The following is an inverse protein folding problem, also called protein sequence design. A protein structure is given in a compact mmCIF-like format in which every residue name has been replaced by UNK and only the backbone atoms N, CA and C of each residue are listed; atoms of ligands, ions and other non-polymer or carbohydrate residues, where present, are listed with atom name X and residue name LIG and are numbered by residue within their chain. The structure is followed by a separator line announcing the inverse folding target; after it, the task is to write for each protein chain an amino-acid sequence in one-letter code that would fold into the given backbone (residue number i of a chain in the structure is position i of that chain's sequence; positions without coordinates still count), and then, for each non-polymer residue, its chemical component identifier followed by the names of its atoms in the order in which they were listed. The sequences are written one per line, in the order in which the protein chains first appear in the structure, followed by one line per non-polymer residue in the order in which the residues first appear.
data_IF_210589426156
#
_entry.id   IF_210589426156
#
_cell.length_a   1.000
_cell.length_b   1.000
_cell.length_c   1.000
_cell.angle_alpha   90.00
_cell.angle_beta   90.00
_cell.angle_gamma   90.00
#
_symmetry.space_group_name_H-M   'P 1'
#
loop_
_entity.id
_entity.type
_entity.pdbx_description
1 polymer ?
#
# COMPACT_ATOMS: atom_id res chain seq x y z
N UNK A 1 9.13 1.82 -49.09
CA UNK A 1 8.98 2.54 -48.21
C UNK A 1 8.38 1.74 -46.86
N UNK A 2 8.67 1.18 -45.97
CA UNK A 2 8.89 0.80 -44.64
C UNK A 2 8.54 1.19 -43.31
N UNK A 3 7.24 1.40 -42.81
CA UNK A 3 6.95 1.98 -41.53
C UNK A 3 7.17 0.81 -40.49
N UNK A 4 8.28 1.13 -39.89
CA UNK A 4 8.78 0.18 -38.36
C UNK A 4 7.60 0.66 -37.65
N UNK A 5 6.52 -0.08 -37.01
CA UNK A 5 5.75 0.42 -35.84
C UNK A 5 6.96 0.14 -34.65
N UNK A 6 6.84 0.82 -33.89
CA UNK A 6 7.39 1.15 -32.63
C UNK A 6 6.64 1.07 -31.81
N UNK A 7 6.24 -0.58 -31.14
CA UNK A 7 5.22 -0.74 -30.03
C UNK A 7 5.80 -0.15 -28.89
N UNK A 8 5.38 1.67 -28.45
CA UNK A 8 4.90 2.01 -27.46
C UNK A 8 4.51 1.10 -26.57
N UNK A 9 5.37 0.72 -25.22
CA UNK A 9 4.23 0.41 -24.07
C UNK A 9 3.95 1.63 -23.04
N UNK A 10 2.75 1.98 -23.59
CA UNK A 10 1.58 2.80 -22.65
C UNK A 10 1.68 2.38 -21.67
N UNK A 11 2.75 3.11 -20.52
CA UNK A 11 2.72 2.96 -18.98
C UNK A 11 0.96 3.77 -18.67
N UNK A 12 -0.37 2.70 -18.42
CA UNK A 12 -1.07 3.29 -18.35
C UNK A 12 -1.25 4.13 -16.28
N UNK A 13 -0.95 4.74 -16.32
CA UNK A 13 -1.11 5.46 -15.48
C UNK A 13 -2.76 5.81 -15.02
N UNK A 14 -3.14 4.94 -13.88
CA UNK A 14 -4.14 4.88 -13.69
C UNK A 14 -3.97 5.92 -12.54
N UNK A 15 -4.94 7.24 -13.09
CA UNK A 15 -5.15 8.51 -11.78
C UNK A 15 -6.31 7.69 -11.17
N UNK A 16 -6.06 7.77 -10.35
CA UNK A 16 -6.76 7.06 -8.65
C UNK A 16 -7.45 8.73 -8.87
N UNK A 17 -8.74 8.69 -9.28
CA UNK A 17 -9.34 10.22 -9.30
C UNK A 17 -10.07 9.77 -7.39
N UNK A 18 -9.81 10.35 -6.56
CA UNK A 18 -10.07 10.30 -5.32
C UNK A 18 -11.19 10.88 -5.45
N UNK A 19 -12.08 9.97 -5.00
CA UNK A 19 -13.91 10.38 -5.04
C UNK A 19 -13.75 10.54 -3.22
N UNK A 20 -13.59 12.06 -3.18
CA UNK A 20 -14.53 12.64 -1.81
C UNK A 20 -15.88 12.56 -2.25
N UNK A 21 -16.60 11.91 -0.80
CA UNK A 21 -17.63 11.99 -0.33
C UNK A 21 -18.85 12.32 -1.38
N UNK A 22 -18.64 12.08 -2.83
CA UNK A 22 -20.33 11.55 -3.36
C UNK A 22 -20.65 10.58 -2.85
N UNK A 23 -22.00 10.94 -2.09
CA UNK A 23 -22.90 9.91 -1.63
C UNK A 23 -23.10 8.94 -2.96
N UNK A 24 -22.82 8.06 -3.10
CA UNK A 24 -23.21 6.95 -4.74
C UNK A 24 -24.27 6.52 -3.89
N UNK A 25 -25.33 6.64 -5.14
CA UNK A 25 -26.80 6.31 -4.78
C UNK A 25 -26.79 4.71 -4.65
N UNK A 26 -27.37 4.62 -3.54
CA UNK A 26 -27.24 3.00 -2.74
C UNK A 26 -27.88 2.18 -4.27
N UNK A 27 -27.10 1.74 -4.54
CA UNK A 27 -27.69 0.69 -6.06
C UNK A 27 -27.91 -0.54 -4.98
N UNK A 28 -29.41 -1.00 -5.02
CA UNK A 28 -30.02 -2.10 -4.22
C UNK A 28 -28.85 -3.14 -5.40
N UNK A 29 -27.81 -4.30 -4.69
CA UNK A 29 -27.80 -4.89 -5.06
C UNK A 29 -28.22 -5.65 -6.36
N UNK A 30 -28.15 -5.63 -7.30
CA UNK A 30 -28.95 -6.00 -9.07
C UNK A 30 -28.61 -7.04 -8.94
N UNK A 31 -28.97 -8.30 -8.96
CA UNK A 31 -28.50 -9.42 -9.53
C UNK A 31 -28.15 -9.02 -10.84
N UNK A 32 -26.85 -10.20 -10.86
CA UNK A 32 -26.24 -10.39 -12.30
C UNK A 32 -26.91 -11.17 -12.91
N UNK A 33 -26.92 -11.49 -14.16
CA UNK A 33 -27.37 -12.74 -14.82
C UNK A 33 -27.39 -14.24 -14.73
N UNK A 34 -26.26 -14.36 -13.76
CA UNK A 34 -25.71 -15.78 -13.61
C UNK A 34 -26.27 -15.91 -11.63
N UNK A 35 -27.17 -16.02 -11.25
CA UNK A 35 -27.80 -16.14 -9.88
C UNK A 35 -27.15 -16.27 -8.98
N UNK A 36 -26.32 -15.39 -8.95
CA UNK A 36 -25.48 -14.72 -7.51
C UNK A 36 -25.65 -12.79 -6.98
N UNK A 37 -25.26 -13.10 -5.67
CA UNK A 37 -25.31 -11.84 -5.33
C UNK A 37 -24.15 -11.81 -4.39
N UNK A 38 -23.83 -10.82 -5.09
CA UNK A 38 -22.50 -10.11 -4.37
C UNK A 38 -22.33 -8.77 -3.97
N UNK A 39 -21.39 -8.67 -3.00
CA UNK A 39 -21.13 -7.97 -2.11
C UNK A 39 -19.38 -6.99 -2.98
N UNK A 40 -19.51 -5.39 -2.83
CA UNK A 40 -18.29 -5.22 -3.38
C UNK A 40 -17.42 -4.97 -2.46
N UNK A 41 -16.00 -5.31 -2.03
CA UNK A 41 -14.67 -5.43 -1.24
C UNK A 41 -14.10 -4.35 -2.15
N UNK A 42 -13.35 -2.94 -1.27
CA UNK A 42 -12.44 -2.03 -1.96
C UNK A 42 -11.66 -1.81 -1.05
N UNK A 43 -10.52 -0.84 -1.51
CA UNK A 43 -9.30 -0.72 -0.58
C UNK A 43 -9.47 1.23 -1.27
N UNK A 44 -9.37 1.96 0.18
CA UNK A 44 -9.43 3.12 -0.35
C UNK A 44 -7.72 3.39 0.39
N UNK A 45 -7.45 4.33 0.29
CA UNK A 45 -6.09 5.37 0.61
C UNK A 45 -5.40 5.69 -0.51
N UNK A 46 -4.39 6.50 0.34
CA UNK A 46 -3.39 7.42 -0.99
C UNK A 46 -2.09 6.64 -1.45
N UNK A 47 -1.75 5.41 -1.33
CA UNK A 47 -0.72 5.12 -1.88
C UNK A 47 -0.95 4.38 -3.26
N UNK A 48 0.11 4.88 -4.29
CA UNK A 48 0.10 4.22 -5.55
C UNK A 48 0.64 2.63 -5.87
N UNK A 49 0.70 1.91 -4.39
CA UNK A 49 1.24 0.86 -4.62
C UNK A 49 -0.44 -0.16 -4.41
N UNK A 50 0.16 -1.61 -4.87
CA UNK A 50 -0.90 -2.47 -4.39
C UNK A 50 -0.24 -3.18 -3.18
N UNK A 51 -1.59 -4.03 -3.11
CA UNK A 51 -1.68 -4.79 -2.29
C UNK A 51 -2.88 -6.15 -2.31
N UNK A 52 -2.40 -7.54 -2.14
CA UNK A 52 -3.18 -8.93 -2.28
C UNK A 52 -3.28 -9.31 -0.81
N UNK A 53 -4.26 -10.12 -0.55
CA UNK A 53 -5.12 -10.61 0.47
C UNK A 53 -6.08 -11.63 0.45
N UNK A 54 -6.04 -12.43 0.92
CA UNK A 54 -7.41 -13.36 1.41
C UNK A 54 -8.60 -12.94 2.82
N UNK A 55 -9.37 -11.90 2.04
CA UNK A 55 -10.42 -11.53 3.47
C UNK A 55 -11.60 -12.61 3.63
N UNK A 56 -11.69 -12.55 4.52
CA UNK A 56 -13.08 -13.13 5.23
C UNK A 56 -14.26 -13.33 6.00
N UNK A 57 -15.04 -13.30 6.20
CA UNK A 57 -16.48 -12.58 6.52
C UNK A 57 -17.43 -13.33 7.73
N UNK A 58 -17.53 -12.46 8.99
CA UNK A 58 -18.47 -13.67 9.45
C UNK A 58 -20.33 -12.87 9.42
N UNK A 59 -20.65 -13.93 9.84
CA UNK A 59 -22.35 -13.69 9.17
C UNK A 59 -23.18 -13.97 10.68
N UNK A 60 -23.80 -13.09 11.08
CA UNK A 60 -24.63 -14.02 12.42
C UNK A 60 -26.04 -13.68 12.08
N UNK A 61 -27.20 -14.63 12.10
CA UNK A 61 -28.73 -13.98 12.34
C UNK A 61 -28.68 -12.91 13.39
N UNK A 62 -29.61 -12.35 12.96
CA UNK A 62 -30.19 -11.25 13.73
C UNK A 62 -31.09 -10.97 14.19
N UNK A 63 -32.58 -10.71 12.94
CA UNK A 63 -33.54 -10.69 13.05
C UNK A 63 -34.35 -10.80 11.77
N UNK A 64 -36.13 -10.94 12.46
CA UNK A 64 -37.00 -11.46 11.05
C UNK A 64 -38.09 -10.26 11.45
N UNK A 65 -38.80 -10.03 10.96
CA UNK A 65 -39.73 -9.33 10.68
C UNK A 65 -40.78 -9.22 9.46
N UNK A 66 -42.35 -9.31 10.19
CA UNK A 66 -43.67 -9.46 8.80
C UNK A 66 -43.35 -10.89 8.32
N UNK A 67 -42.66 -11.86 8.97
CA UNK A 67 -42.85 -13.17 8.68
C UNK A 67 -43.89 -13.79 9.52
N UNK A 68 -44.25 -15.40 9.07
CA UNK A 68 -45.29 -16.11 9.85
C UNK A 68 -44.12 -16.24 11.68
N UNK A 69 -45.18 -16.61 12.31
CA UNK A 69 -45.10 -16.13 13.96
C UNK A 69 -44.00 -17.08 14.38
N UNK A 70 -43.92 -18.34 13.59
CA UNK A 70 -43.13 -19.90 13.84
C UNK A 70 -41.32 -19.35 13.35
N UNK A 71 -41.38 -18.02 12.72
CA UNK A 71 -39.64 -17.77 12.08
C UNK A 71 -39.38 -16.77 12.97
N UNK A 72 -38.36 -17.35 13.70
CA UNK A 72 -37.85 -16.60 14.92
C UNK A 72 -36.02 -15.97 14.41
N UNK A 73 -35.22 -15.19 15.06
CA UNK A 73 -33.96 -15.30 14.44
C UNK A 73 -32.90 -16.36 14.92
N UNK A 74 -33.76 -17.25 15.77
CA UNK A 74 -32.71 -18.57 16.13
C UNK A 74 -33.04 -19.26 15.08
N UNK A 75 -34.10 -20.08 14.77
CA UNK A 75 -34.26 -20.83 13.33
C UNK A 75 -34.40 -20.14 11.90
N UNK A 76 -34.09 -18.96 11.63
CA UNK A 76 -34.22 -18.42 10.39
C UNK A 76 -32.76 -19.33 9.51
N UNK A 77 -32.94 -19.37 8.22
CA UNK A 77 -31.84 -19.74 7.99
C UNK A 77 -30.48 -19.22 7.80
N UNK A 78 -29.65 -19.82 7.65
CA UNK A 78 -28.13 -19.00 7.53
C UNK A 78 -28.10 -18.75 5.90
N UNK A 79 -27.11 -17.13 6.15
CA UNK A 79 -26.15 -16.98 4.89
C UNK A 79 -24.71 -17.18 5.02
N UNK A 80 -24.37 -17.10 4.01
CA UNK A 80 -22.82 -17.48 3.98
C UNK A 80 -22.34 -16.48 3.17
N UNK A 81 -21.14 -16.05 3.12
CA UNK A 81 -20.00 -15.11 2.58
C UNK A 81 -18.63 -16.07 2.15
N UNK A 82 -18.58 -16.09 0.84
CA UNK A 82 -17.31 -16.83 0.13
C UNK A 82 -16.15 -15.92 1.17
N UNK A 83 -15.04 -16.11 1.07
CA UNK A 83 -13.61 -16.24 1.58
C UNK A 83 -13.44 -15.18 -0.14
N UNK A 84 -12.54 -14.51 0.08
CA UNK A 84 -12.79 -13.51 -1.31
C UNK A 84 -10.65 -13.08 -1.19
N UNK A 85 -10.15 -13.25 -2.45
CA UNK A 85 -9.01 -12.72 -2.41
C UNK A 85 -8.91 -11.55 -3.35
N UNK A 86 -8.60 -10.63 -2.44
CA UNK A 86 -9.06 -9.23 -2.90
C UNK A 86 -7.77 -8.56 -3.04
N UNK A 87 -7.90 -7.32 -4.17
CA UNK A 87 -6.13 -6.32 -4.62
C UNK A 87 -6.57 -5.31 -4.23
N UNK A 88 -6.12 -4.35 -3.85
CA UNK A 88 -6.71 -3.04 -3.78
C UNK A 88 -6.29 -2.21 -5.40
N UNK A 89 -7.20 -1.53 -5.65
CA UNK A 89 -7.43 -0.67 -7.34
C UNK A 89 -8.21 -1.59 -7.86
N UNK A 90 -8.52 -2.79 -7.72
CA UNK A 90 -9.67 -3.50 -8.45
C UNK A 90 -10.84 -3.75 -7.66
N UNK A 91 -12.09 -4.22 -8.64
CA UNK A 91 -13.31 -3.86 -8.08
C UNK A 91 -13.29 -5.80 -7.49
N UNK A 92 -13.11 -6.07 -6.43
CA UNK A 92 -13.13 -7.04 -5.67
C UNK A 92 -14.91 -7.46 -6.24
N UNK A 93 -15.43 -8.36 -5.96
CA UNK A 93 -16.51 -9.04 -6.10
C UNK A 93 -17.00 -9.99 -4.66
N UNK A 94 -17.74 -10.16 -3.33
CA UNK A 94 -17.54 -11.30 -2.85
C UNK A 94 -18.85 -11.89 -2.65
N UNK A 95 -19.60 -13.18 -3.34
CA UNK A 95 -20.00 -13.65 -3.25
C UNK A 95 -20.94 -14.27 -1.98
N UNK A 96 -22.56 -14.12 -1.79
CA UNK A 96 -23.05 -14.64 -1.19
C UNK A 96 -23.79 -15.15 -1.38
N UNK A 97 -24.12 -16.07 -0.98
CA UNK A 97 -24.36 -17.48 -1.13
C UNK A 97 -26.18 -17.36 0.08
N UNK A 98 -27.11 -17.48 -0.28
CA UNK A 98 -28.29 -17.21 0.27
C UNK A 98 -28.95 -18.60 0.32
N UNK A 99 -29.67 -18.91 1.40
CA UNK A 99 -30.65 -20.22 1.69
C UNK A 99 -31.85 -20.50 1.03
N UNK A 100 -32.54 -21.24 1.08
CA UNK A 100 -34.05 -21.42 0.83
C UNK A 100 -34.93 -20.81 1.59
N UNK A 101 -35.73 -19.78 1.34
CA UNK A 101 -36.68 -19.71 2.26
C UNK A 101 -37.84 -20.26 2.68
N UNK A 102 -38.60 -20.43 3.49
CA UNK A 102 -39.95 -20.89 3.55
C UNK A 102 -41.10 -20.04 3.71
N UNK A 103 -40.97 -18.80 4.23
CA UNK A 103 -41.75 -17.82 4.38
C UNK A 103 -41.26 -16.14 4.31
N UNK A 104 -42.54 -15.95 3.53
CA UNK A 104 -42.77 -14.36 3.29
C UNK A 104 -41.81 -13.27 4.67
N UNK A 105 -41.22 -12.38 4.16
CA UNK A 105 -40.78 -11.32 5.69
C UNK A 105 -39.23 -10.63 4.78
N UNK A 106 -38.98 -10.19 5.92
CA UNK A 106 -38.05 -9.50 5.95
C UNK A 106 -36.78 -10.56 7.33
N UNK A 107 -35.27 -10.76 6.55
CA UNK A 107 -34.72 -11.37 7.58
C UNK A 107 -33.33 -10.79 7.28
N UNK A 108 -32.99 -10.22 8.42
CA UNK A 108 -32.21 -9.45 9.08
C UNK A 108 -30.23 -10.35 9.51
N UNK A 109 -29.22 -9.90 9.13
CA UNK A 109 -28.09 -10.74 9.55
C UNK A 109 -26.63 -9.43 10.02
N UNK A 110 -26.33 -9.78 10.70
CA UNK A 110 -24.89 -9.09 10.51
C UNK A 110 -23.92 -9.55 10.12
N UNK A 111 -23.00 -8.77 9.54
CA UNK A 111 -21.67 -8.59 8.81
C UNK A 111 -21.11 -8.23 9.36
N UNK A 112 -19.99 -9.09 9.89
CA UNK A 112 -18.35 -8.18 10.14
C UNK A 112 -17.44 -9.16 9.36
N UNK A 113 -16.15 -7.97 8.59
CA UNK A 113 -15.05 -8.62 7.96
C UNK A 113 -14.47 -8.90 9.09
N UNK A 114 -13.95 -10.40 9.10
CA UNK A 114 -12.43 -10.59 10.07
C UNK A 114 -11.26 -9.62 9.65
N UNK A 115 -10.72 -9.01 10.44
CA UNK A 115 -9.36 -8.40 10.39
C UNK A 115 -8.34 -8.95 10.39
N UNK A 116 -7.51 -9.08 9.08
CA UNK A 116 -6.39 -9.56 8.47
C UNK A 116 -5.12 -9.34 9.39
N UNK A 117 -3.71 -9.68 8.78
CA UNK A 117 -2.90 -8.87 9.95
C UNK A 117 -1.84 -8.38 8.39
N UNK A 118 -2.58 -8.03 7.05
CA UNK A 118 -0.99 -7.55 6.44
C UNK A 118 -0.59 -5.78 6.58
N UNK A 119 0.56 -6.52 6.23
CA UNK A 119 1.24 -4.83 6.25
C UNK A 119 0.35 -3.69 5.75
N UNK A 120 0.56 -2.85 6.42
CA UNK A 120 0.03 -1.68 5.32
C UNK A 120 -1.69 -1.13 5.68
N UNK A 121 -2.30 -2.15 5.78
CA UNK A 121 -3.90 -2.44 5.81
C UNK A 121 -4.41 -2.19 6.91
N UNK A 122 -5.39 -1.28 7.15
CA UNK A 122 -6.29 -0.45 8.14
C UNK A 122 -7.45 -1.59 7.85
N UNK A 123 -7.94 -2.50 8.57
CA UNK A 123 -9.28 -3.25 8.53
C UNK A 123 -10.78 -2.52 8.96
N UNK A 124 -11.43 -2.52 8.40
CA UNK A 124 -12.96 -2.26 8.66
C UNK A 124 -13.47 -3.43 9.90
N UNK A 125 -14.04 -2.70 11.06
CA UNK A 125 -13.92 -3.82 11.79
C UNK A 125 -15.81 -3.04 12.09
N UNK A 126 -16.36 -2.81 11.19
CA UNK A 126 -17.69 -1.80 11.33
C UNK A 126 -18.88 -2.82 11.26
N UNK A 127 -19.86 -2.81 12.08
CA UNK A 127 -20.82 -4.29 12.01
C UNK A 127 -21.99 -3.33 10.83
N UNK A 128 -21.79 -4.78 10.02
CA UNK A 128 -23.28 -4.16 8.74
C UNK A 128 -24.17 -5.21 8.72
N UNK A 129 -25.30 -4.71 8.50
CA UNK A 129 -26.49 -4.88 8.26
C UNK A 129 -27.13 -5.65 6.87
N UNK A 130 -27.02 -7.35 6.99
CA UNK A 130 -27.94 -7.52 5.50
C UNK A 130 -28.76 -7.81 5.97
N UNK A 131 -29.88 -7.13 4.54
CA UNK A 131 -31.49 -7.33 4.48
C UNK A 131 -31.91 -8.50 3.60
N UNK A 132 -32.48 -9.57 3.35
CA UNK A 132 -32.92 -10.07 2.54
C UNK A 132 -34.27 -9.72 2.52
N UNK A 133 -34.66 -9.67 1.80
CA UNK A 133 -36.59 -9.24 1.07
C UNK A 133 -36.71 -10.36 0.32
N UNK A 134 -38.03 -11.64 0.94
CA UNK A 134 -38.21 -12.31 0.50
C UNK A 134 -40.16 -11.87 0.38
N UNK A 135 -40.86 -12.68 -0.68
CA UNK A 135 -42.17 -12.38 -1.29
C UNK A 135 -42.51 -14.02 -1.30
N UNK A 136 -43.93 -13.57 -2.03
CA UNK A 136 -44.67 -14.86 -2.03
C UNK A 136 -45.11 -14.96 -3.45
N UNK A 137 -44.26 -15.72 -4.26
CA UNK A 137 -44.65 -15.60 -5.71
C UNK A 137 -45.03 -17.36 -5.82
N UNK A 138 -46.36 -17.16 -6.69
CA UNK A 138 -46.42 -19.04 -7.30
C UNK A 138 -46.25 -19.76 -6.28
N UNK A 139 -47.22 -19.28 -5.41
CA UNK A 139 -46.73 -20.29 -4.08
C UNK A 139 -45.86 -20.72 -3.30
N UNK A 140 -44.35 -20.07 -3.96
CA UNK A 140 -43.27 -20.52 -2.89
C UNK A 140 -42.75 -19.38 -2.74
N UNK A 141 -42.06 -18.70 -1.41
CA UNK A 141 -41.09 -17.84 -1.08
C UNK A 141 -40.08 -17.65 -2.08
N UNK A 142 -39.86 -16.11 -2.25
CA UNK A 142 -38.55 -15.91 -3.18
C UNK A 142 -38.32 -15.01 -2.77
N UNK A 143 -36.28 -14.77 -3.25
CA UNK A 143 -36.04 -13.42 -2.88
C UNK A 143 -36.31 -12.54 -3.79
N UNK A 144 -36.61 -11.08 -3.24
CA UNK A 144 -36.95 -10.04 -4.06
C UNK A 144 -35.87 -9.24 -4.17
N UNK A 145 -35.09 -8.83 -3.60
CA UNK A 145 -34.14 -8.15 -2.82
C UNK A 145 -33.37 -8.35 -1.74
N UNK A 146 -31.70 -8.15 -1.83
CA UNK A 146 -30.64 -8.03 -0.67
C UNK A 146 -30.20 -6.85 -0.84
N UNK A 147 -29.77 -5.96 0.44
CA UNK A 147 -29.42 -5.12 0.61
C UNK A 147 -28.39 -5.07 1.77
N UNK A 148 -27.37 -4.18 1.94
CA UNK A 148 -26.12 -4.06 2.61
C UNK A 148 -26.56 -2.39 3.22
N UNK A 149 -26.41 -2.44 4.78
CA UNK A 149 -26.68 -1.34 5.59
C UNK A 149 -25.19 -0.74 6.77
N UNK A 150 -24.80 0.25 6.94
CA UNK A 150 -24.08 0.26 8.08
C UNK A 150 -24.55 0.67 8.85
N UNK A 151 -26.12 1.21 8.89
CA UNK A 151 -26.40 1.39 10.03
C UNK A 151 -27.79 0.20 10.29
N UNK A 152 -27.92 0.17 11.64
CA UNK A 152 -29.20 -1.01 11.74
C UNK A 152 -30.68 -0.23 11.25
N UNK A 153 -31.29 -1.37 9.94
CA UNK A 153 -32.35 -0.88 9.16
C UNK A 153 -33.09 -1.58 9.73
N UNK A 154 -33.60 -1.87 11.04
CA UNK A 154 -34.45 -2.71 12.24
C UNK A 154 -34.80 -1.15 12.96
N UNK A 155 -34.53 -0.07 12.66
CA UNK A 155 -34.29 0.89 13.24
C UNK A 155 -35.03 1.97 12.69
N UNK A 156 -36.79 2.46 13.06
CA UNK A 156 -37.05 3.31 12.26
C UNK A 156 -37.10 4.47 11.98
N UNK A 157 -35.57 5.19 12.70
CA UNK A 157 -34.63 6.65 12.25
C UNK A 157 -33.57 6.09 11.45
N UNK A 158 -33.30 4.94 10.75
CA UNK A 158 -32.41 4.38 9.60
C UNK A 158 -33.05 4.83 8.45
N UNK A 159 -32.44 5.65 7.87
CA UNK A 159 -32.44 6.04 6.19
C UNK A 159 -32.25 5.65 5.09
N UNK A 160 -32.54 5.90 3.81
CA UNK A 160 -32.03 4.69 2.65
C UNK A 160 -30.10 5.29 2.16
N UNK A 161 -30.06 6.91 2.85
CA UNK A 161 -28.37 7.22 2.62
C UNK A 161 -27.75 5.90 3.50
N UNK A 162 -28.25 5.16 4.60
CA UNK A 162 -27.61 4.54 5.20
C UNK A 162 -26.77 2.59 4.43
N UNK A 163 -27.68 2.85 3.14
CA UNK A 163 -27.36 1.32 1.99
C UNK A 163 -26.08 1.62 1.83
N UNK A 164 -25.51 0.56 1.86
CA UNK A 164 -23.76 0.43 1.14
C UNK A 164 -23.50 -0.59 0.39
N UNK A 165 -22.71 -0.05 -0.53
CA UNK A 165 -22.45 -1.41 -1.93
C UNK A 165 -21.60 -2.54 -1.06
N UNK A 166 -20.68 -2.24 -0.17
CA UNK A 166 -19.71 -3.17 0.39
C UNK A 166 -18.96 -3.13 1.57
N UNK A 167 -17.85 -3.30 1.65
CA UNK A 167 -16.67 -3.49 2.91
C UNK A 167 -15.52 -2.54 2.10
N UNK A 168 -14.80 -1.88 2.84
CA UNK A 168 -13.78 -0.38 2.22
C UNK A 168 -13.11 -1.01 3.59
N UNK A 169 -11.61 -1.27 2.89
CA UNK A 169 -10.25 -1.27 3.91
C UNK A 169 -9.61 -0.43 3.41
N UNK A 170 -8.24 0.24 3.98
CA UNK A 170 -7.58 1.23 3.80
C UNK A 170 -6.22 0.73 3.83
N UNK A 171 -5.54 0.87 2.94
CA UNK A 171 -3.99 0.70 2.42
C UNK A 171 -3.10 1.62 2.33
N UNK A 172 -2.20 1.64 2.66
CA UNK A 172 -0.90 2.45 3.04
C UNK A 172 0.46 2.31 2.83
N UNK A 173 1.26 2.73 1.55
CA UNK A 173 2.68 2.44 1.42
C UNK A 173 3.21 3.54 1.28
N UNK A 174 4.80 3.60 1.18
CA UNK A 174 5.33 4.81 0.75
C UNK A 174 6.49 4.32 -0.13
N UNK A 175 7.35 5.30 -0.45
CA UNK A 175 8.52 4.99 -0.81
C UNK A 175 9.93 5.53 -0.23
N UNK A 176 11.02 4.42 -0.05
CA UNK A 176 12.34 4.88 0.59
C UNK A 176 13.59 5.33 -0.78
N UNK A 177 13.98 6.38 -0.65
CA UNK A 177 15.00 6.49 -1.39
C UNK A 177 16.12 6.43 -0.66
N UNK A 178 17.09 5.59 -1.59
CA UNK A 178 18.49 5.45 -1.65
C UNK A 178 19.44 6.16 -2.26
N UNK A 179 20.13 7.04 -1.60
CA UNK A 179 21.24 8.22 -2.40
C UNK A 179 22.76 7.68 -2.33
N UNK A 180 23.02 7.24 -3.40
CA UNK A 180 24.61 7.30 -3.32
C UNK A 180 25.35 8.71 -3.58
N UNK A 181 26.48 8.62 -3.03
CA UNK A 181 27.15 9.94 -3.14
C UNK A 181 28.96 9.29 -2.65
N UNK A 182 29.04 10.13 -3.71
CA UNK A 182 31.18 10.10 -3.72
C UNK A 182 31.83 11.31 -3.20
N UNK A 183 32.95 10.99 -2.47
CA UNK A 183 33.63 13.01 -2.17
C UNK A 183 34.75 12.12 -1.56
N UNK A 184 35.72 13.20 -1.92
CA UNK A 184 37.49 13.33 -1.79
C UNK A 184 37.91 13.25 -3.09
N UNK A 185 39.40 13.86 -2.77
CA UNK A 185 40.51 14.17 -4.27
C UNK A 185 40.81 12.87 -5.12
N UNK A 186 40.41 11.83 -4.43
CA UNK A 186 40.55 10.29 -5.30
C UNK A 186 39.57 9.51 -5.38
N UNK A 187 38.13 9.94 -5.54
CA UNK A 187 36.71 9.78 -5.99
C UNK A 187 36.76 9.51 -7.34
N UNK A 188 36.35 8.58 -8.09
CA UNK A 188 36.18 8.07 -9.27
C UNK A 188 34.18 7.89 -9.38
N UNK A 189 34.02 8.66 -10.60
CA UNK A 189 32.38 8.37 -10.91
C UNK A 189 32.10 7.31 -11.40
N UNK A 190 33.03 6.25 -12.26
CA UNK A 190 32.87 5.42 -12.48
C UNK A 190 32.67 3.97 -11.89
N UNK A 191 33.19 4.10 -10.60
CA UNK A 191 33.12 3.00 -9.57
C UNK A 191 31.80 2.38 -8.85
N UNK A 192 31.47 0.85 -8.61
CA UNK A 192 30.77 1.08 -8.29
C UNK A 192 30.91 0.11 -7.17
N UNK A 193 29.63 0.32 -6.19
CA UNK A 193 29.12 0.03 -4.82
C UNK A 193 28.12 -1.01 -4.90
N UNK A 194 28.49 -1.90 -3.64
CA UNK A 194 26.90 -2.40 -3.08
C UNK A 194 26.56 -2.37 -2.10
N UNK A 195 25.20 -2.15 -1.93
CA UNK A 195 24.51 -1.91 -1.37
C UNK A 195 23.14 -3.19 -0.95
N UNK A 196 22.94 -3.30 -0.06
CA UNK A 196 22.01 -4.62 0.81
C UNK A 196 20.68 -3.18 1.28
N UNK A 197 19.64 -3.43 1.07
CA UNK A 197 18.47 -2.43 1.31
C UNK A 197 17.57 -4.08 1.89
N UNK A 198 17.25 -4.15 3.69
CA UNK A 198 17.05 -5.18 4.23
C UNK A 198 15.55 -4.28 4.84
N UNK A 199 14.56 -5.26 4.47
CA UNK A 199 13.09 -4.70 5.02
C UNK A 199 12.73 -5.76 6.06
N UNK A 200 11.97 -5.11 7.15
CA UNK A 200 11.17 -5.98 8.26
C UNK A 200 9.75 -5.31 8.64
N UNK A 201 9.31 -6.29 8.71
CA UNK A 201 7.89 -6.48 8.96
C UNK A 201 7.71 -7.18 9.86
N UNK A 202 6.15 -7.30 11.26
CA UNK A 202 5.72 -8.03 12.26
C UNK A 202 4.58 -8.19 11.79
N UNK A 203 4.27 -8.07 10.65
CA UNK A 203 2.46 -8.75 9.75
C UNK A 203 3.24 -8.93 8.84
N UNK A 204 2.82 -10.49 8.10
CA UNK A 204 2.70 -10.80 6.56
C UNK A 204 2.81 -9.41 5.64
N UNK A 205 3.55 -9.55 4.39
CA UNK A 205 3.17 -8.77 3.14
C UNK A 205 2.66 -9.00 2.18
N UNK A 206 1.99 -8.45 2.00
CA UNK A 206 1.04 -8.67 0.54
C UNK A 206 1.03 -8.25 -0.79
N UNK A 207 2.33 -6.88 -0.84
CA UNK A 207 2.51 -6.18 -1.84
C UNK A 207 3.64 -6.31 -2.81
N UNK A 208 3.91 -6.11 -3.48
CA UNK A 208 5.40 -6.58 -4.12
C UNK A 208 5.49 -5.03 -4.38
N UNK A 209 6.73 -5.08 -3.80
CA UNK A 209 7.94 -3.66 -3.38
C UNK A 209 8.88 -3.28 -5.29
N UNK A 210 8.66 -2.57 -5.86
CA UNK A 210 9.11 -1.85 -7.03
C UNK A 210 10.18 -0.94 -6.79
N UNK A 211 11.58 -1.25 -7.72
CA UNK A 211 12.85 -0.54 -7.33
C UNK A 211 13.06 -0.36 -9.14
N UNK A 212 13.99 0.23 -9.28
CA UNK A 212 14.64 0.96 -10.71
C UNK A 212 15.84 0.56 -10.68
N UNK A 213 17.00 0.02 -10.81
CA UNK A 213 18.61 -0.27 -10.67
C UNK A 213 19.63 0.32 -11.94
N UNK A 214 20.06 1.14 -12.26
CA UNK A 214 20.69 1.99 -13.99
C UNK A 214 19.49 1.15 -14.55
N UNK A 215 18.43 1.83 -14.53
CA UNK A 215 17.81 1.90 -15.51
C UNK A 215 16.56 0.76 -15.50
N UNK A 216 16.99 -0.39 -15.16
CA UNK A 216 16.36 -1.66 -14.98
C UNK A 216 15.36 -2.18 -13.98
N UNK A 217 14.04 -2.20 -14.55
CA UNK A 217 12.80 -2.67 -13.53
C UNK A 217 13.57 -3.75 -12.45
N UNK A 218 13.23 -3.46 -11.38
CA UNK A 218 12.94 -5.11 -10.36
C UNK A 218 12.15 -4.77 -9.33
N UNK A 219 11.98 -6.12 -8.62
CA UNK A 219 10.68 -6.45 -7.16
C UNK A 219 11.25 -7.20 -6.43
N UNK A 220 10.96 -7.03 -5.03
CA UNK A 220 10.87 -8.00 -3.96
C UNK A 220 9.24 -8.57 -4.35
N UNK A 221 9.38 -9.62 -4.53
CA UNK A 221 8.01 -10.65 -4.54
C UNK A 221 7.31 -10.61 -3.47
N UNK A 222 5.94 -10.42 -2.87
CA UNK A 222 5.53 -11.02 -2.10
C UNK A 222 5.94 -12.57 -1.35
N UNK A 223 6.27 -13.36 -2.02
CA UNK A 223 7.01 -14.81 -1.44
C UNK A 223 8.48 -14.44 -1.31
N UNK A 224 9.40 -13.77 -1.56
CA UNK A 224 10.93 -13.31 -1.11
C UNK A 224 10.94 -13.08 0.42
N UNK A 225 9.57 -12.65 1.22
CA UNK A 225 9.26 -12.42 2.48
C UNK A 225 9.82 -13.91 3.09
N UNK A 226 10.56 -14.00 3.93
CA UNK A 226 11.29 -14.91 5.02
C UNK A 226 10.47 -15.01 6.16
N UNK A 227 9.51 -15.74 6.88
CA UNK A 227 8.91 -15.43 8.23
C UNK A 227 10.00 -16.35 9.14
N UNK A 228 10.41 -15.57 10.24
CA UNK A 228 11.53 -16.25 11.14
C UNK A 228 10.40 -16.74 12.18
N UNK A 229 11.13 -17.46 13.50
CA UNK A 229 10.88 -18.29 14.20
C UNK A 229 9.92 -16.97 15.47
N UNK A 230 10.46 -15.45 15.47
CA UNK A 230 9.35 -14.44 16.43
C UNK A 230 8.41 -13.86 15.24
N UNK A 231 7.80 -14.49 14.37
CA UNK A 231 6.63 -13.77 13.38
C UNK A 231 7.35 -12.09 12.86
N UNK A 232 9.09 -12.35 12.49
CA UNK A 232 9.03 -11.19 11.76
C UNK A 232 9.47 -11.67 10.39
N UNK A 233 9.05 -11.08 9.39
CA UNK A 233 9.09 -11.06 8.03
C UNK A 233 10.01 -10.52 7.72
N UNK A 234 11.20 -11.02 6.60
CA UNK A 234 12.07 -10.14 6.45
C UNK A 234 12.60 -10.39 4.76
N UNK A 235 12.90 -9.27 4.03
CA UNK A 235 13.21 -9.10 2.35
C UNK A 235 14.55 -8.34 2.23
N UNK A 236 15.14 -8.73 1.27
CA UNK A 236 16.29 -7.75 0.69
C UNK A 236 16.66 -7.68 -0.60
N UNK A 237 17.11 -6.49 -0.69
CA UNK A 237 17.54 -6.55 -2.24
C UNK A 237 18.92 -6.15 -2.23
N UNK A 238 19.66 -6.86 -2.99
CA UNK A 238 21.16 -6.40 -3.55
C UNK A 238 21.02 -5.90 -4.71
N UNK A 239 21.92 -4.05 -4.41
CA UNK A 239 21.70 -3.02 -5.63
C UNK A 239 23.38 -2.71 -5.69
N UNK A 240 23.75 -2.79 -7.24
CA UNK A 240 24.86 -2.58 -7.60
C UNK A 240 25.04 -1.02 -8.07
N UNK A 241 25.74 0.33 -7.41
CA UNK A 241 24.95 1.64 -8.12
C UNK A 241 26.64 2.28 -7.94
N UNK A 242 26.80 3.65 -9.06
CA UNK A 242 27.87 4.09 -9.07
C UNK A 242 27.68 5.66 -8.30
N UNK A 243 28.45 6.08 -8.20
CA UNK A 243 28.14 7.87 -7.52
C UNK A 243 27.49 8.46 -8.44
N UNK A 244 26.76 9.46 -7.18
CA UNK A 244 25.67 10.41 -8.12
C UNK A 244 23.79 9.52 -8.78
N UNK A 245 24.48 8.17 -7.94
CA UNK A 245 22.51 7.13 -8.17
C UNK A 245 22.08 7.21 -7.23
N UNK A 246 20.92 7.66 -7.20
CA UNK A 246 19.45 7.06 -6.69
C UNK A 246 18.48 5.55 -6.93
N UNK A 247 18.35 5.65 -6.05
CA UNK A 247 17.27 4.31 -5.96
C UNK A 247 15.76 4.46 -5.46
N UNK A 248 15.00 4.18 -5.87
CA UNK A 248 13.63 4.44 -4.91
C UNK A 248 12.86 3.22 -4.93
N UNK A 249 12.99 2.58 -3.78
CA UNK A 249 11.57 1.41 -3.59
C UNK A 249 10.58 1.59 -3.21
N UNK A 250 9.34 1.78 -4.05
CA UNK A 250 8.20 2.24 -4.17
C UNK A 250 7.30 0.74 -3.65
N UNK A 251 6.30 1.40 -3.24
CA UNK A 251 5.09 0.40 -2.34
C UNK A 251 5.65 -0.46 -1.44
N UNK A 252 6.20 0.34 -0.38
CA UNK A 252 6.73 -0.12 0.82
C UNK A 252 5.62 -0.24 2.04
N UNK A 253 5.13 -1.08 2.04
CA UNK A 253 3.86 -1.14 3.67
C UNK A 253 4.54 -0.09 4.48
N UNK A 254 3.36 0.88 4.94
CA UNK A 254 3.55 1.54 5.94
C UNK A 254 3.69 0.36 7.55
N UNK A 255 4.66 0.96 8.01
CA UNK A 255 5.47 0.71 9.33
C UNK A 255 6.49 -0.38 9.22
N UNK A 256 6.37 -0.94 7.63
CA UNK A 256 7.70 -1.56 7.55
C UNK A 256 8.83 -0.71 8.12
N UNK A 257 10.24 -1.54 8.72
CA UNK A 257 11.14 -1.13 8.98
C UNK A 257 12.16 -0.96 7.90
N UNK A 258 12.99 -0.69 7.54
CA UNK A 258 14.07 -0.71 6.71
C UNK A 258 15.43 -0.40 7.36
N UNK A 259 16.92 -1.28 6.74
CA UNK A 259 17.97 -0.85 7.17
C UNK A 259 19.02 -0.72 5.55
N UNK A 260 19.59 0.13 5.59
CA UNK A 260 20.81 0.28 4.46
C UNK A 260 21.90 0.23 4.48
N UNK A 261 22.27 -0.89 4.76
CA UNK A 261 23.99 -1.14 4.68
C UNK A 261 24.77 -1.78 3.09
N UNK A 262 26.03 -0.89 3.30
CA UNK A 262 27.16 -1.02 2.35
C UNK A 262 27.84 -2.04 2.51
N UNK A 263 27.71 -3.19 1.44
CA UNK A 263 28.51 -4.28 1.68
C UNK A 263 29.69 -4.43 0.62
N UNK A 264 29.80 -3.65 0.35
CA UNK A 264 31.39 -3.15 -0.49
C UNK A 264 31.24 -1.75 -1.12
N UNK A 265 32.02 -0.90 -0.26
CA UNK A 265 32.92 0.14 -0.14
C UNK A 265 33.80 0.50 -1.28
N UNK A 266 34.40 -0.66 -2.26
CA UNK A 266 35.24 0.27 -2.69
C UNK A 266 36.45 0.04 -2.52
N UNK A 267 37.65 -0.11 -2.81
CA UNK A 267 39.06 0.22 -2.49
C UNK A 267 39.41 1.66 -2.46
N UNK A 268 39.90 1.11 -0.86
CA UNK A 268 40.28 2.77 -0.36
C UNK A 268 39.29 3.86 -0.09
N UNK A 269 38.13 3.43 -0.33
CA UNK A 269 36.75 4.28 0.64
C UNK A 269 36.82 4.04 1.63
N UNK A 270 36.02 5.38 2.40
CA UNK A 270 35.31 4.80 3.35
C UNK A 270 33.90 5.54 3.67
N UNK A 271 33.00 4.26 3.67
CA UNK A 271 31.68 4.60 3.68
C UNK A 271 31.54 5.08 4.98
N UNK A 272 30.27 5.89 5.27
CA UNK A 272 29.34 6.80 5.67
C UNK A 272 27.64 7.08 5.92
N UNK A 273 27.07 7.40 6.38
CA UNK A 273 25.41 7.42 6.52
C UNK A 273 25.37 8.81 7.07
N UNK A 274 23.75 9.02 6.84
CA UNK A 274 23.08 9.72 6.95
C UNK A 274 22.38 9.52 8.29
N UNK A 275 22.09 9.57 9.47
CA UNK A 275 20.65 9.31 10.51
C UNK A 275 19.55 8.60 9.55
N UNK A 276 19.63 8.38 8.68
CA UNK A 276 18.65 7.73 8.37
C UNK A 276 18.85 6.19 7.85
N UNK A 277 20.23 5.89 8.05
CA UNK A 277 20.51 4.26 7.74
C UNK A 277 19.26 3.58 7.90
N UNK A 278 18.69 3.64 9.39
CA UNK A 278 17.64 2.64 9.45
C UNK A 278 16.70 3.46 9.82
N UNK A 279 15.71 3.35 9.36
CA UNK A 279 14.20 3.83 9.65
C UNK A 279 13.19 2.65 9.94
N UNK A 280 11.76 3.29 10.04
CA UNK A 280 10.39 2.84 9.85
C UNK A 280 9.90 3.72 8.99
N UNK A 281 9.22 3.32 7.65
CA UNK A 281 8.14 3.70 6.71
C UNK A 281 7.09 4.00 7.62
N UNK A 282 6.63 5.87 7.07
CA UNK A 282 5.84 5.96 7.73
C UNK A 282 5.01 7.16 6.85
N UNK A 283 3.83 6.13 5.77
CA UNK A 283 3.72 6.34 4.66
C UNK A 283 2.87 8.00 4.79
N UNK A 284 3.35 9.27 4.10
CA UNK A 284 2.46 10.49 4.23
C UNK A 284 1.37 9.83 2.87
N UNK A 285 0.58 11.13 3.32
CA UNK A 285 -0.85 11.37 2.18
C UNK A 285 -0.20 12.42 1.37
N UNK A 286 1.20 12.97 1.19
CA UNK A 286 1.33 13.46 -0.19
C UNK A 286 2.08 12.57 -1.02
N UNK A 287 1.80 12.73 -2.40
CA UNK A 287 2.15 12.15 -3.26
C UNK A 287 3.81 12.29 -3.70
N UNK A 288 3.73 13.33 -3.29
CA UNK A 288 5.04 13.94 -4.33
C UNK A 288 6.31 14.26 -3.10
N UNK A 289 6.14 13.67 -2.20
CA UNK A 289 7.12 13.73 -1.04
C UNK A 289 7.84 12.41 -0.76
N UNK A 290 9.21 11.67 -0.43
CA UNK A 290 9.71 10.34 -0.02
C UNK A 290 9.24 10.26 1.31
N UNK A 291 8.43 9.06 1.72
CA UNK A 291 8.38 8.96 3.18
C UNK A 291 9.76 8.56 3.75
N UNK A 292 10.83 8.22 2.90
CA UNK A 292 12.41 8.06 3.57
C UNK A 292 13.34 8.01 2.92
N UNK A 293 14.50 8.94 3.12
CA UNK A 293 15.55 8.88 2.24
C UNK A 293 16.80 8.79 2.90
N UNK A 294 18.00 7.87 2.55
CA UNK A 294 18.97 7.50 3.04
C UNK A 294 20.32 7.80 1.94
N UNK A 295 21.18 8.56 2.67
CA UNK A 295 22.29 8.90 1.69
C UNK A 295 23.69 7.86 2.29
N UNK A 296 24.14 7.35 1.26
CA UNK A 296 25.10 6.57 1.42
C UNK A 296 26.68 7.68 0.76
N UNK A 297 27.80 7.46 1.51
CA UNK A 297 28.68 8.80 1.08
C UNK A 297 29.93 7.85 1.43
N UNK A 298 30.43 7.74 -0.05
CA UNK A 298 32.05 6.91 0.35
C UNK A 298 32.90 8.15 -0.35
N UNK A 299 33.94 8.06 0.56
CA UNK A 299 34.88 9.16 0.94
C UNK A 299 36.17 8.54 0.19
N UNK A 300 36.84 8.97 -0.71
CA UNK A 300 38.49 8.60 -0.74
C UNK A 300 39.62 9.64 -1.36
N UNK A 301 40.63 9.75 0.15
CA UNK A 301 41.26 10.87 0.15
C UNK A 301 42.66 10.38 -0.21
N UNK A 302 43.53 11.25 -0.46
CA UNK A 302 44.69 10.53 -0.76
C UNK A 302 45.53 11.28 0.91
N UNK A 303 46.10 10.27 1.48
CA UNK A 303 47.03 10.60 2.32
C UNK A 303 48.29 10.88 1.81
N UNK A 304 48.01 12.30 1.79
CA UNK A 304 49.61 13.30 1.42
C UNK A 304 49.89 13.09 2.40
N UNK A 305 51.18 12.16 2.88
CA UNK A 305 52.14 11.95 4.03
C UNK A 305 53.00 12.85 3.24
N UNK A 306 53.02 14.30 3.03
CA UNK A 306 53.70 15.05 2.94
C UNK A 306 54.46 15.33 4.25
N UNK A 307 55.75 15.37 4.73
CA UNK A 307 56.23 15.09 6.08
C UNK A 307 56.57 16.75 5.87
N UNK A 308 55.75 17.60 4.85
CA UNK A 308 55.31 19.37 5.32
C UNK A 308 54.28 19.40 5.92
N UNK A 309 54.76 19.65 7.44
CA UNK A 309 53.38 20.38 8.21
C UNK A 309 53.84 21.79 8.03
N UNK A 310 52.84 22.15 6.45
CA UNK A 310 52.09 23.24 5.62
C UNK A 310 51.18 23.38 6.62
N UNK A 311 51.66 24.71 7.25
CA UNK A 311 50.63 25.73 7.95
C UNK A 311 49.62 26.43 7.26
N UNK A 312 48.75 25.11 6.60
CA UNK A 312 47.81 25.41 5.44
C UNK A 312 46.14 25.10 6.04
N UNK A 313 46.48 25.06 7.31
CA UNK A 313 44.99 25.11 7.79
C UNK A 313 43.99 26.12 7.50
N UNK A 314 44.36 27.11 7.29
CA UNK A 314 43.25 28.15 7.42
C UNK A 314 42.64 27.66 5.57
N UNK A 315 43.28 27.58 4.57
CA UNK A 315 43.17 27.61 3.39
C UNK A 315 42.54 26.25 3.29
N UNK A 316 41.91 24.93 3.56
CA UNK A 316 41.37 23.97 3.69
C UNK A 316 39.90 24.45 3.93
N UNK A 317 40.12 25.27 5.24
CA UNK A 317 39.13 25.86 5.91
C UNK A 317 38.40 26.81 4.82
N UNK A 318 38.85 27.76 4.10
CA UNK A 318 38.52 28.69 2.89
C UNK A 318 38.15 27.89 2.11
N UNK A 319 38.65 26.44 1.38
CA UNK A 319 37.85 26.07 0.36
C UNK A 319 36.66 25.05 0.83
N UNK A 320 36.43 25.09 2.10
CA UNK A 320 35.62 24.09 2.53
C UNK A 320 34.36 25.04 2.72
N UNK A 321 34.81 26.21 3.20
CA UNK A 321 33.67 27.30 3.54
C UNK A 321 33.29 27.98 2.09
N UNK A 322 34.32 27.97 1.30
CA UNK A 322 33.59 28.37 -0.16
C UNK A 322 32.67 27.31 -0.90
N UNK A 323 32.75 26.27 -0.81
CA UNK A 323 31.90 25.33 -1.12
C UNK A 323 30.62 25.61 -0.64
N UNK A 324 30.17 25.49 0.90
CA UNK A 324 29.26 25.74 1.63
C UNK A 324 28.53 26.95 1.19
N UNK A 325 29.09 27.77 0.96
CA UNK A 325 28.84 29.48 0.34
C UNK A 325 27.82 29.69 -1.25
N UNK A 326 28.19 28.48 -2.01
CA UNK A 326 28.54 28.76 -3.45
C UNK A 326 27.02 27.66 -3.26
N UNK A 327 26.82 26.32 -2.96
CA UNK A 327 25.48 25.72 -2.70
C UNK A 327 24.13 26.60 -1.91
N UNK A 328 25.05 27.42 -1.05
CA UNK A 328 24.21 28.66 -0.45
C UNK A 328 23.37 29.46 -1.46
N UNK A 329 24.03 29.62 -2.15
CA UNK A 329 23.70 30.72 -2.83
C UNK A 329 23.34 29.83 -4.30
N UNK A 330 23.55 29.23 -4.62
CA UNK A 330 22.63 28.23 -5.78
C UNK A 330 21.29 28.05 -5.25
N UNK A 331 20.89 27.45 -3.95
CA UNK A 331 19.99 27.38 -3.59
C UNK A 331 18.49 28.60 -3.40
N UNK A 332 19.29 29.99 -3.20
CA UNK A 332 18.78 30.99 -2.67
C UNK A 332 18.79 31.75 -4.04
N UNK A 333 19.04 31.80 -5.03
CA UNK A 333 19.29 31.80 -6.38
C UNK A 333 17.91 31.39 -7.27
N UNK A 334 17.62 29.54 -6.65
CA UNK A 334 16.73 29.00 -7.46
C UNK A 334 15.10 29.11 -6.48
N UNK A 335 15.56 30.29 -5.68
CA UNK A 335 14.01 30.20 -4.65
C UNK A 335 13.81 31.96 -4.84
N UNK A 336 14.52 32.33 -5.95
CA UNK A 336 14.61 33.64 -5.90
C UNK A 336 13.45 34.18 -7.71
N UNK A 337 13.58 32.79 -8.49
CA UNK A 337 13.34 32.79 -9.83
C UNK A 337 11.75 32.25 -9.88
N UNK A 338 11.09 31.93 -8.52
CA UNK A 338 9.35 31.77 -8.62
C UNK A 338 8.34 32.45 -7.78
N UNK A 339 9.25 33.99 -7.72
CA UNK A 339 8.22 34.96 -7.34
C UNK A 339 7.83 35.73 -8.45
#
# INVERSE_FOLDING_TARGET
MNVKLTKGLAAAAVSAAMMLGAAVPALAVTLPNDNGYYLNKTYNGVSDGTVSETLKFNVEKYKVTDAKSDVTAENMPAVSIDDVSATSGQNNKVKLTLPTYESAGYYYYKVTEKAGTTAGVSYNTDTYYLKVTVSYANRAAKVDSVSLWDADPTVTTTTEDHKVAGFANTYKSGTLEVKKVIAGNLAQDDEEFKIKVTFTSKKPVGSVVAYKVNGEDKTIATNAWTESDDGTYTASADITVKGGSTVDFSNVPDGVKYDVDETDSGDGYTASYDDSKTGTLNANDTKDDKDATTTVTNTKESKVDTGVLLNNAPYIAILGGAAVVAIYFVNKRRHSDMD
#
